data_IF_748902718544
#
_entry.id   IF_748902718544
#
_cell.length_a   1.000
_cell.length_b   1.000
_cell.length_c   1.000
_cell.angle_alpha   90.00
_cell.angle_beta   90.00
_cell.angle_gamma   90.00
#
_symmetry.space_group_name_H-M   'P 1'
#
loop_
_entity.id
_entity.type
_entity.pdbx_description
1 polymer ?
#
# COMPACT_ATOMS: atom_id res chain seq x y z
N UNK A 1 -32.21 0.60 6.33
CA UNK A 1 -31.76 0.04 6.92
C UNK A 1 -30.29 -0.46 6.43
N UNK A 2 -29.79 -1.03 7.80
CA UNK A 2 -28.12 -1.42 7.55
C UNK A 2 -27.94 -2.73 7.10
N UNK A 3 -27.45 -3.48 5.89
CA UNK A 3 -26.88 -4.78 5.43
C UNK A 3 -26.19 -5.17 6.37
N UNK A 4 -25.78 -6.80 6.59
CA UNK A 4 -24.99 -6.75 7.04
C UNK A 4 -23.66 -7.60 6.47
N UNK A 5 -22.62 -7.89 6.10
CA UNK A 5 -21.41 -8.96 6.16
C UNK A 5 -20.56 -8.94 7.22
N UNK A 6 -20.46 -10.61 7.37
CA UNK A 6 -20.04 -11.44 8.16
C UNK A 6 -18.72 -11.90 7.97
N UNK A 7 -17.55 -10.67 8.08
CA UNK A 7 -16.18 -10.91 7.92
C UNK A 7 -15.48 -10.33 9.15
N UNK A 8 -14.55 -11.18 9.06
CA UNK A 8 -13.90 -10.92 10.73
C UNK A 8 -12.37 -9.99 10.29
N UNK A 9 -12.05 -9.00 11.32
CA UNK A 9 -10.90 -7.99 11.22
C UNK A 9 -10.08 -8.48 10.78
N UNK A 10 -9.46 -9.70 11.03
CA UNK A 10 -8.57 -10.61 10.34
C UNK A 10 -8.33 -10.72 8.75
N UNK A 11 -9.63 -11.06 8.07
CA UNK A 11 -10.32 -10.70 6.81
C UNK A 11 -10.28 -9.32 6.15
N UNK A 12 -10.91 -8.66 6.89
CA UNK A 12 -10.90 -7.23 6.35
C UNK A 12 -10.67 -6.13 7.84
N UNK A 13 -9.94 -5.05 7.40
CA UNK A 13 -10.04 -3.97 8.45
C UNK A 13 -10.02 -3.00 8.24
N UNK A 14 -11.35 -2.56 7.93
CA UNK A 14 -11.48 -0.71 7.18
C UNK A 14 -10.93 0.05 8.06
N UNK A 15 -10.30 0.31 9.27
CA UNK A 15 -9.94 1.65 9.35
C UNK A 15 -8.40 1.18 8.71
N UNK A 16 -7.78 0.42 9.00
CA UNK A 16 -6.12 0.01 8.32
C UNK A 16 -6.21 0.44 6.91
N UNK A 17 -7.62 -0.30 6.10
CA UNK A 17 -7.55 -0.15 4.47
C UNK A 17 -7.76 0.80 4.49
N UNK A 18 -8.80 1.47 4.31
CA UNK A 18 -9.43 2.83 4.23
C UNK A 18 -8.52 3.97 4.28
N UNK A 19 -7.25 3.87 5.06
CA UNK A 19 -6.36 4.99 5.38
C UNK A 19 -4.94 4.56 4.81
N UNK A 20 -4.55 3.46 4.32
CA UNK A 20 -3.10 2.83 3.89
C UNK A 20 -3.00 3.61 2.93
N UNK A 21 -3.06 4.67 2.12
CA UNK A 21 -2.78 5.14 1.05
C UNK A 21 -3.61 4.61 -0.86
N UNK A 22 -4.33 3.03 -0.44
CA UNK A 22 -4.80 2.94 -1.82
C UNK A 22 -5.84 3.59 -1.95
N UNK A 23 -6.39 3.98 -1.46
CA UNK A 23 -7.86 5.06 -1.85
C UNK A 23 -7.92 6.42 -0.73
N UNK A 24 -8.78 7.75 -1.80
CA UNK A 24 -8.14 8.41 -1.46
C UNK A 24 -9.71 9.37 -0.94
N UNK A 25 -10.38 8.72 -0.80
CA UNK A 25 -11.96 9.35 -0.83
C UNK A 25 -12.95 8.73 0.66
N UNK A 26 -12.55 7.99 0.79
CA UNK A 26 -13.10 7.61 2.32
C UNK A 26 -12.75 8.53 3.25
N UNK A 27 -14.07 9.44 4.02
CA UNK A 27 -14.01 9.91 4.94
C UNK A 27 -15.04 9.72 6.67
N UNK A 28 -14.08 10.03 7.29
CA UNK A 28 -15.45 9.94 8.17
C UNK A 28 -16.30 10.92 8.75
N UNK A 29 -17.34 10.54 9.03
CA UNK A 29 -18.64 11.56 9.14
C UNK A 29 -19.35 10.81 10.86
N UNK A 30 -19.77 11.99 10.91
CA UNK A 30 -20.68 11.94 13.09
C UNK A 30 -22.48 11.22 11.63
N UNK A 31 -22.76 10.07 11.91
CA UNK A 31 -23.82 9.31 11.90
C UNK A 31 -24.70 10.11 12.98
N UNK A 32 -25.53 11.00 12.84
CA UNK A 32 -26.58 12.22 13.74
C UNK A 32 -27.41 11.00 14.35
N UNK A 33 -27.92 10.44 14.03
CA UNK A 33 -29.09 9.21 15.15
C UNK A 33 -28.24 8.72 16.02
N UNK A 34 -26.62 8.26 15.92
CA UNK A 34 -26.32 7.18 16.55
C UNK A 34 -24.78 7.61 17.38
N UNK A 35 -24.64 8.98 16.61
CA UNK A 35 -23.87 9.81 17.17
C UNK A 35 -21.83 9.31 17.42
N UNK A 36 -21.96 8.18 16.54
CA UNK A 36 -20.69 6.99 16.02
C UNK A 36 -20.41 8.05 14.80
N UNK A 37 -19.14 7.49 14.86
CA UNK A 37 -18.45 7.93 13.53
C UNK A 37 -18.61 6.27 12.45
N UNK A 38 -19.20 6.73 11.00
CA UNK A 38 -18.97 5.99 9.88
C UNK A 38 -18.20 6.20 8.58
N UNK A 39 -17.58 5.85 8.28
CA UNK A 39 -16.68 5.57 6.76
C UNK A 39 -17.87 5.95 5.79
N UNK A 40 -17.46 6.86 5.19
CA UNK A 40 -18.42 7.28 4.16
C UNK A 40 -17.40 7.86 2.82
N UNK A 41 -18.11 7.66 1.55
CA UNK A 41 -17.55 7.40 0.14
C UNK A 41 -18.70 7.98 -0.34
N UNK A 42 -18.57 8.49 -2.24
CA UNK A 42 -19.48 8.03 -3.30
C UNK A 42 -18.87 7.13 -3.77
N UNK A 43 -19.68 6.41 -4.43
CA UNK A 43 -19.08 5.33 -5.33
C UNK A 43 -20.41 4.97 -6.38
N UNK A 44 -20.52 5.01 -7.57
CA UNK A 44 -20.88 4.34 -8.80
C UNK A 44 -22.66 5.43 -8.36
N UNK A 45 -22.19 6.30 -8.22
CA UNK A 45 -23.53 7.30 -8.16
C UNK A 45 -24.71 7.35 -6.69
N UNK A 46 -23.82 6.58 -5.87
CA UNK A 46 -24.57 6.79 -4.59
C UNK A 46 -23.67 6.81 -3.26
N UNK A 47 -23.96 7.28 -1.74
CA UNK A 47 -23.07 7.26 -1.08
C UNK A 47 -23.16 6.10 -0.14
N UNK A 48 -22.04 5.29 0.06
CA UNK A 48 -21.45 4.39 0.65
C UNK A 48 -21.00 4.78 1.91
N UNK A 49 -22.03 3.75 2.95
CA UNK A 49 -21.75 4.06 4.64
C UNK A 49 -21.51 2.74 5.24
N UNK A 50 -20.67 3.14 5.87
CA UNK A 50 -19.53 1.70 6.47
C UNK A 50 -19.56 1.70 7.61
N UNK A 51 -19.71 0.71 9.17
CA UNK A 51 -19.08 0.61 10.12
C UNK A 51 -18.73 -0.72 10.14
N UNK A 52 -17.91 -0.84 11.39
CA UNK A 52 -16.97 -2.00 11.66
C UNK A 52 -17.45 -2.88 13.08
N UNK A 53 -17.61 -3.56 13.00
CA UNK A 53 -17.33 -4.54 14.67
C UNK A 53 -16.02 -5.71 14.25
N UNK A 54 -15.87 -6.55 15.32
CA UNK A 54 -14.76 -7.53 15.18
C UNK A 54 -15.26 -8.64 14.24
N UNK A 55 -16.62 -9.12 13.88
CA UNK A 55 -17.28 -10.35 13.31
C UNK A 55 -17.65 -9.85 11.99
N UNK A 56 -18.07 -8.41 11.92
CA UNK A 56 -19.36 -8.03 10.62
C UNK A 56 -18.76 -6.83 10.45
N UNK A 57 -19.01 -6.62 9.26
CA UNK A 57 -19.23 -5.34 8.09
C UNK A 57 -21.13 -4.58 8.05
N UNK A 58 -21.22 -3.70 8.90
CA UNK A 58 -22.77 -3.36 8.22
C UNK A 58 -22.45 -2.13 7.38
N UNK A 59 -22.70 -2.32 6.78
CA UNK A 59 -23.10 -1.16 5.33
C UNK A 59 -24.57 -0.79 4.83
N UNK A 60 -24.54 0.54 4.49
CA UNK A 60 -26.49 0.81 3.93
C UNK A 60 -25.74 1.97 2.56
N UNK A 61 -26.19 2.30 1.99
CA UNK A 61 -26.34 2.88 0.26
C UNK A 61 -27.34 4.26 0.59
N UNK A 62 -27.13 5.40 0.07
CA UNK A 62 -27.87 6.84 0.06
C UNK A 62 -27.89 7.06 -1.34
N UNK A 63 -28.44 7.21 -2.15
CA UNK A 63 -28.57 7.96 -3.67
C UNK A 63 -29.13 6.79 -4.46
N UNK A 64 -29.30 7.04 -5.73
CA UNK A 64 -29.99 6.58 -7.12
C UNK A 64 -28.97 5.16 -6.93
N UNK A 65 -27.96 5.23 -7.54
CA UNK A 65 -26.76 4.20 -7.35
C UNK A 65 -26.67 3.53 -8.77
N UNK A 66 -26.92 2.32 -9.82
CA UNK A 66 -26.88 1.81 -10.46
C UNK A 66 -27.44 0.61 -10.75
N UNK A 67 -27.48 -0.40 -11.61
CA UNK A 67 -28.08 -1.33 -11.60
C UNK A 67 -27.14 -2.42 -11.04
N UNK A 68 -26.23 -1.87 -10.56
CA UNK A 68 -25.31 -3.13 -9.36
C UNK A 68 -25.68 -2.63 -8.16
N UNK A 69 -26.24 -4.30 -7.17
CA UNK A 69 -26.62 -4.34 -6.16
C UNK A 69 -26.10 -3.73 -4.86
N UNK A 70 -25.74 -3.13 -3.66
CA UNK A 70 -24.90 -2.75 -2.84
C UNK A 70 -24.08 -4.02 -2.25
N UNK A 71 -24.72 -5.15 -2.28
CA UNK A 71 -23.70 -6.35 -1.96
C UNK A 71 -23.10 -7.00 -2.70
N UNK A 72 -23.53 -6.66 -4.34
CA UNK A 72 -21.98 -7.02 -5.06
C UNK A 72 -20.85 -6.21 -4.91
N UNK A 73 -21.63 -4.80 -5.18
CA UNK A 73 -20.31 -3.31 -4.68
C UNK A 73 -19.65 -3.77 -4.16
N UNK A 74 -20.18 -4.00 -2.44
CA UNK A 74 -18.97 -4.06 -1.61
C UNK A 74 -18.17 -5.07 -1.80
N UNK A 75 -18.72 -6.39 -2.12
CA UNK A 75 -18.04 -7.44 -2.78
C UNK A 75 -16.87 -7.27 -3.20
N UNK A 76 -17.57 -6.76 -4.87
CA UNK A 76 -16.12 -6.27 -5.36
C UNK A 76 -15.70 -5.64 -5.21
N UNK A 77 -15.35 -4.12 -4.46
CA UNK A 77 -14.72 -3.48 -4.13
C UNK A 77 -14.01 -3.25 -2.82
N UNK A 78 -14.37 -4.51 -2.52
CA UNK A 78 -13.34 -5.23 -1.27
C UNK A 78 -12.91 -6.28 -1.93
N UNK A 79 -12.54 -6.71 -2.81
CA UNK A 79 -12.47 -8.26 -3.86
C UNK A 79 -12.92 -9.32 -2.26
N UNK A 80 -13.55 -9.85 -1.92
CA UNK A 80 -13.97 -10.44 -0.91
C UNK A 80 -14.01 -11.98 -1.06
N UNK A 81 -13.47 -12.03 -2.69
CA UNK A 81 -13.98 -13.43 -2.69
C UNK A 81 -12.24 -14.32 -2.76
N UNK A 82 -11.30 -13.53 -2.57
CA UNK A 82 -9.98 -13.47 -2.19
C UNK A 82 -10.35 -13.85 -0.39
N UNK A 83 -9.52 -15.24 0.26
CA UNK A 83 -9.20 -14.90 1.45
C UNK A 83 -7.90 -14.64 1.73
N UNK A 84 -7.78 -13.37 2.51
CA UNK A 84 -6.69 -13.24 3.11
C UNK A 84 -5.71 -14.06 4.21
N UNK A 85 -6.44 -14.57 4.94
CA UNK A 85 -5.75 -15.31 5.59
C UNK A 85 -4.56 -16.24 5.28
N UNK A 86 -5.38 -16.89 4.27
CA UNK A 86 -4.77 -18.22 3.38
C UNK A 86 -3.77 -17.18 2.88
N UNK A 87 -3.43 -16.11 2.43
CA UNK A 87 -2.30 -15.19 1.59
C UNK A 87 -1.08 -15.15 2.90
N UNK A 88 -1.70 -14.41 4.18
CA UNK A 88 -1.10 -14.22 5.23
C UNK A 88 -0.36 -15.32 5.80
N UNK A 89 -1.00 -16.53 5.77
CA UNK A 89 -0.32 -17.81 6.10
C UNK A 89 0.56 -17.96 5.42
N UNK A 90 0.85 -18.51 3.79
CA UNK A 90 1.17 -18.48 2.65
C UNK A 90 2.72 -17.41 3.06
N UNK A 91 2.43 -16.29 3.07
CA UNK A 91 4.09 -15.06 3.16
C UNK A 91 4.62 -15.19 4.08
N UNK A 92 3.86 -15.20 5.30
CA UNK A 92 4.83 -15.75 7.09
C UNK A 92 5.41 -17.16 6.61
N UNK A 93 5.36 -17.90 5.54
CA UNK A 93 5.88 -19.15 5.66
C UNK A 93 7.50 -18.81 4.90
N UNK A 94 6.96 -18.24 3.61
CA UNK A 94 8.24 -17.42 2.73
C UNK A 94 9.27 -16.68 2.84
N UNK A 95 8.79 -16.06 3.79
CA UNK A 95 9.14 -14.55 4.52
C UNK A 95 9.35 -14.20 5.61
N UNK A 96 10.50 -14.29 6.48
CA UNK A 96 10.62 -14.33 7.95
C UNK A 96 10.76 -12.66 7.90
N UNK A 97 10.93 -11.97 7.43
CA UNK A 97 10.60 -10.46 7.95
C UNK A 97 9.21 -10.00 7.17
N UNK A 98 8.36 -10.78 6.26
CA UNK A 98 7.18 -10.60 6.66
C UNK A 98 6.54 -11.36 7.81
N UNK A 99 6.85 -12.47 8.03
CA UNK A 99 6.03 -12.59 9.48
C UNK A 99 6.26 -12.02 10.83
N UNK A 100 7.27 -11.34 10.89
CA UNK A 100 7.75 -10.10 12.03
C UNK A 100 7.29 -8.89 11.77
N UNK A 101 6.83 -8.52 10.50
CA UNK A 101 6.09 -7.25 10.60
C UNK A 101 5.03 -7.33 9.94
N UNK A 102 4.06 -8.58 10.12
CA UNK A 102 2.40 -8.59 9.94
C UNK A 102 1.57 -8.93 11.15
N UNK A 103 2.36 -8.25 11.95
CA UNK A 103 1.68 -8.68 13.31
C UNK A 103 0.30 -7.84 13.58
N UNK A 104 -0.01 -7.13 11.87
CA UNK A 104 -1.82 -7.12 12.20
C UNK A 104 -2.08 -7.50 11.02
N UNK A 105 -3.85 -7.65 10.88
CA UNK A 105 -4.42 -8.27 9.64
C UNK A 105 -5.32 -7.42 9.11
N UNK A 106 -6.02 -8.31 8.21
CA UNK A 106 -7.19 -8.00 7.25
C UNK A 106 -6.67 -6.35 6.78
N UNK A 107 -5.58 -6.51 6.03
CA UNK A 107 -5.22 -5.48 4.55
C UNK A 107 -5.65 -6.27 3.43
N UNK A 108 -6.39 -5.57 2.72
CA UNK A 108 -6.61 -6.01 1.74
C UNK A 108 -6.21 -5.34 0.22
N UNK A 109 -6.36 -5.45 -0.89
CA UNK A 109 -6.17 -4.52 -2.48
C UNK A 109 -8.00 -4.64 -2.66
N UNK A 110 -7.96 -3.08 -2.95
CA UNK A 110 -9.11 -2.86 -2.85
C UNK A 110 -9.31 -2.77 -4.69
N UNK A 111 -10.68 -3.18 -4.98
CA UNK A 111 -10.64 -2.98 -6.94
C UNK A 111 -11.17 -2.07 -6.81
N UNK A 112 -10.31 -0.49 -7.23
CA UNK A 112 -10.84 0.61 -6.96
C UNK A 112 -11.87 0.85 -8.89
N UNK A 113 -12.43 1.87 -8.90
CA UNK A 113 -12.34 2.63 -10.44
C UNK A 113 -11.48 3.10 -11.30
N UNK A 114 -10.58 2.24 -12.48
CA UNK A 114 -9.12 3.07 -13.20
C UNK A 114 -9.35 4.26 -13.38
N UNK A 115 -10.02 4.94 -13.58
CA UNK A 115 -9.83 6.44 -14.10
C UNK A 115 -9.67 7.11 -12.67
N UNK A 116 -10.49 6.78 -11.46
CA UNK A 116 -10.38 8.03 -10.30
C UNK A 116 -8.54 7.25 -10.13
N UNK A 117 -8.60 5.77 -10.08
CA UNK A 117 -7.21 5.22 -9.34
C UNK A 117 -5.96 5.83 -10.13
N UNK A 118 -6.21 6.04 -11.62
CA UNK A 118 -5.36 6.99 -11.97
C UNK A 118 -4.91 8.25 -12.01
N UNK A 119 -6.42 9.03 -11.86
CA UNK A 119 -6.09 10.39 -11.44
C UNK A 119 -5.24 10.36 -9.54
N UNK A 120 -5.76 9.73 -8.93
CA UNK A 120 -5.79 9.66 -7.72
C UNK A 120 -3.59 9.47 -7.78
N UNK A 121 -3.56 8.36 -8.41
CA UNK A 121 -2.04 8.33 -8.27
C UNK A 121 -1.23 8.93 -9.08
N UNK A 122 -1.89 10.28 -9.94
CA UNK A 122 -0.88 11.07 -10.85
C UNK A 122 -1.03 11.85 -9.64
N UNK A 123 -2.33 12.11 -8.77
CA UNK A 123 -1.61 13.34 -7.47
C UNK A 123 -0.90 13.08 -6.47
N UNK A 124 -0.72 11.60 -6.51
CA UNK A 124 0.65 10.81 -5.43
C UNK A 124 1.87 11.12 -5.58
N UNK A 125 2.14 11.23 -6.98
CA UNK A 125 3.60 11.42 -7.35
C UNK A 125 4.40 12.28 -6.63
N UNK A 126 5.65 12.45 -6.02
CA UNK A 126 6.10 13.31 -4.89
C UNK A 126 5.46 14.12 -3.67
N UNK A 127 4.71 13.60 -3.37
CA UNK A 127 3.28 14.25 -2.45
C UNK A 127 3.05 13.04 -0.88
N UNK A 128 2.47 13.80 -0.01
CA UNK A 128 2.09 12.63 0.85
C UNK A 128 -0.24 12.78 1.12
N UNK A 129 -0.04 11.70 1.76
CA UNK A 129 -0.94 10.92 1.90
C UNK A 129 -2.35 12.08 2.33
N UNK A 130 -2.03 12.64 3.27
CA UNK A 130 -3.28 13.97 3.62
C UNK A 130 -3.14 14.87 2.88
N UNK A 131 -2.16 15.53 1.76
CA UNK A 131 -2.28 15.78 0.63
C UNK A 131 -3.42 15.53 -0.40
N UNK A 132 -2.77 14.15 -0.81
CA UNK A 132 -3.04 13.51 -2.12
C UNK A 132 -4.79 13.60 -1.75
N UNK A 133 -5.23 13.14 -0.63
CA UNK A 133 -6.85 13.20 0.12
C UNK A 133 -7.72 14.48 -0.27
N UNK A 134 -6.91 15.74 -0.03
CA UNK A 134 -7.50 17.11 -0.08
C UNK A 134 -7.37 17.13 -1.55
N UNK A 135 -6.81 16.75 -2.47
CA UNK A 135 -6.41 16.87 -4.17
C UNK A 135 -7.59 16.18 -4.53
N UNK A 136 -7.85 14.93 -4.47
CA UNK A 136 -8.66 13.69 -4.67
C UNK A 136 -10.29 14.09 -4.37
N UNK A 137 -10.40 15.16 -3.26
CA UNK A 137 -11.60 15.21 -3.00
C UNK A 137 -12.29 16.70 -3.60
N UNK A 138 -11.05 17.26 -3.58
CA UNK A 138 -11.09 18.70 -4.62
C UNK A 138 -11.48 18.59 -6.60
N UNK A 139 -11.23 17.24 -6.70
CA UNK A 139 -11.82 16.96 -7.71
C UNK A 139 -13.15 16.47 -7.73
N UNK A 140 -13.84 15.49 -6.59
CA UNK A 140 -15.04 15.57 -6.86
C UNK A 140 -16.34 16.52 -6.37
N UNK A 141 -15.63 17.89 -5.63
CA UNK A 141 -16.41 18.69 -5.45
C UNK A 141 -16.73 19.53 -6.31
N UNK A 142 -15.48 20.20 -7.25
CA UNK A 142 -15.27 20.65 -7.86
C UNK A 142 -15.75 20.73 -9.36
N UNK A 143 -15.82 19.42 -9.98
CA UNK A 143 -16.25 18.70 -11.72
C UNK A 143 -16.87 17.74 -11.17
N UNK A 144 -17.23 16.61 -9.88
CA UNK A 144 -17.93 15.55 -10.19
C UNK A 144 -19.45 15.79 -9.78
N UNK A 145 -20.33 14.98 -10.65
CA UNK A 145 -21.59 15.17 -10.29
C UNK A 145 -22.37 15.02 -8.81
N UNK A 146 -22.95 15.78 -8.33
CA UNK A 146 -23.67 15.82 -7.00
C UNK A 146 -24.89 14.43 -7.18
N UNK A 147 -24.08 13.73 -5.81
CA UNK A 147 -25.07 12.45 -5.31
C UNK A 147 -26.17 12.93 -4.77
N UNK A 148 -26.24 13.60 -3.26
CA UNK A 148 -27.32 13.31 -2.82
C UNK A 148 -26.29 14.54 -1.25
N UNK A 149 -27.32 14.84 -0.31
CA UNK A 149 -26.67 15.58 0.84
C UNK A 149 -27.33 14.72 1.94
N UNK A 150 -26.50 14.25 2.68
CA UNK A 150 -26.47 13.95 4.35
C UNK A 150 -25.43 14.10 5.49
N UNK A 151 -27.02 14.77 6.33
CA UNK A 151 -26.41 15.62 7.32
C UNK A 151 -26.02 17.02 6.72
N UNK A 152 -25.14 17.92 6.97
CA UNK A 152 -24.41 19.23 6.74
C UNK A 152 -23.54 18.84 5.53
N UNK A 153 -23.25 17.67 5.06
CA UNK A 153 -22.52 17.33 3.85
C UNK A 153 -22.82 16.90 2.34
N UNK A 154 -21.69 17.47 1.36
CA UNK A 154 -22.67 17.26 0.74
C UNK A 154 -21.58 16.62 -0.28
N UNK A 155 -22.71 15.83 -1.11
CA UNK A 155 -22.09 14.49 -1.70
C UNK A 155 -21.94 14.64 -3.05
N UNK A 156 -20.21 14.03 -3.50
CA UNK A 156 -20.24 14.29 -5.07
C UNK A 156 -19.58 12.90 -5.95
N UNK A 157 -19.40 12.34 -6.65
CA UNK A 157 -19.21 11.24 -7.20
C UNK A 157 -17.88 11.99 -7.97
N UNK A 158 -16.82 10.94 -8.79
CA UNK A 158 -16.09 10.96 -9.50
C UNK A 158 -15.98 12.00 -10.89
N UNK A 159 -15.21 12.84 -10.95
CA UNK A 159 -15.96 13.05 -12.50
C UNK A 159 -15.24 12.40 -13.82
N UNK A 160 -16.26 12.37 -14.38
CA UNK A 160 -15.67 11.61 -15.75
C UNK A 160 -14.49 12.29 -16.65
N UNK A 161 -13.87 11.37 -17.91
CA UNK A 161 -12.98 11.90 -18.16
C UNK A 161 -13.43 13.22 -19.06
N UNK A 162 -14.73 13.20 -19.57
CA UNK A 162 -15.45 14.52 -20.47
C UNK A 162 -15.33 16.05 -19.51
N UNK A 163 -15.43 15.37 -18.30
CA UNK A 163 -15.74 16.66 -17.08
C UNK A 163 -14.21 17.15 -17.00
N UNK A 164 -13.46 16.52 -16.47
CA UNK A 164 -11.77 17.13 -16.44
C UNK A 164 -10.96 17.44 -18.15
N UNK A 165 -11.98 16.67 -18.84
CA UNK A 165 -11.32 17.66 -21.07
C UNK A 165 -11.90 19.08 -20.84
N UNK A 166 -12.62 19.32 -20.59
CA UNK A 166 -13.38 20.70 -20.69
C UNK A 166 -12.27 21.92 -20.77
N UNK A 167 -12.12 22.96 -21.68
CA UNK A 167 -11.65 24.44 -21.59
C UNK A 167 -11.18 25.04 -19.91
N UNK A 168 -10.06 25.50 -19.51
CA UNK A 168 -10.32 25.99 -18.05
C UNK A 168 -9.66 25.05 -16.81
N UNK A 169 -10.00 23.91 -17.18
CA UNK A 169 -9.72 22.82 -16.70
C UNK A 169 -8.41 22.92 -15.76
N UNK A 170 -7.43 22.72 -16.57
CA UNK A 170 -6.26 22.92 -16.05
C UNK A 170 -5.64 24.03 -15.16
N UNK A 171 -6.41 25.07 -15.51
CA UNK A 171 -5.89 26.63 -14.31
C UNK A 171 -6.96 26.27 -13.25
N UNK A 172 -8.17 26.01 -13.49
CA UNK A 172 -8.64 25.81 -12.26
C UNK A 172 -8.41 24.55 -11.28
N UNK A 173 -7.39 23.68 -11.91
CA UNK A 173 -6.87 22.80 -10.98
C UNK A 173 -5.16 23.30 -10.32
N UNK A 174 -4.57 24.24 -10.97
CA UNK A 174 -3.56 24.96 -10.36
C UNK A 174 -4.07 25.66 -9.60
N UNK A 175 -5.20 26.68 -9.59
CA UNK A 175 -5.49 27.63 -8.44
C UNK A 175 -6.39 26.64 -7.07
N UNK A 176 -6.59 25.57 -7.17
CA UNK A 176 -6.59 24.22 -6.35
C UNK A 176 -5.70 23.33 -5.75
N UNK A 177 -4.34 23.96 -6.22
CA UNK A 177 -3.13 23.60 -5.89
C UNK A 177 -2.63 22.64 -6.23
N UNK A 178 -2.94 21.78 -7.40
CA UNK A 178 -2.27 20.87 -7.90
C UNK A 178 -1.00 20.72 -8.78
N UNK A 179 -0.51 22.21 -8.96
CA UNK A 179 0.88 22.42 -9.30
C UNK A 179 0.75 21.49 -10.23
N UNK A 180 2.23 21.14 -10.80
CA UNK A 180 2.29 20.62 -12.28
C UNK A 180 1.43 19.41 -12.81
N UNK A 181 0.82 19.13 -11.76
CA UNK A 181 0.08 17.64 -11.88
C UNK A 181 -1.41 18.34 -12.46
N UNK A 182 -1.86 19.59 -12.30
CA UNK A 182 -3.16 19.96 -12.89
C UNK A 182 -3.04 19.49 -14.35
N UNK A 183 -1.38 19.89 -15.16
CA UNK A 183 -1.46 19.55 -16.87
C UNK A 183 -1.70 17.98 -16.73
N UNK A 184 -1.12 17.42 -16.51
CA UNK A 184 -1.48 16.18 -15.99
C UNK A 184 -2.74 15.66 -16.31
N UNK A 185 -3.48 15.33 -15.10
CA UNK A 185 -5.05 15.44 -15.21
C UNK A 185 -5.41 15.64 -16.32
N UNK A 186 -5.38 17.37 -16.61
CA UNK A 186 -6.29 17.91 -18.00
C UNK A 186 -5.61 17.16 -19.42
N UNK A 187 -4.64 17.02 -19.45
CA UNK A 187 -4.58 16.08 -20.49
C UNK A 187 -4.75 14.72 -20.89
N UNK A 188 -4.13 13.69 -19.20
CA UNK A 188 -4.85 12.62 -19.68
C UNK A 188 -6.30 12.33 -19.93
N UNK A 189 -7.33 13.52 -18.84
CA UNK A 189 -8.50 13.64 -19.68
C UNK A 189 -8.92 13.76 -20.79
N UNK A 190 -8.37 14.33 -21.76
CA UNK A 190 -8.77 14.37 -23.16
C UNK A 190 -8.21 13.31 -23.54
N UNK A 191 -6.84 12.86 -23.54
CA UNK A 191 -6.52 11.43 -24.33
C UNK A 191 -7.63 10.45 -23.73
N UNK A 192 -7.96 10.73 -22.55
CA UNK A 192 -8.88 9.40 -22.30
C UNK A 192 -10.16 9.37 -22.97
N UNK A 193 -10.83 10.77 -23.02
CA UNK A 193 -11.83 11.28 -24.03
C UNK A 193 -12.32 11.11 -25.03
N UNK A 194 -11.03 10.76 -25.78
CA UNK A 194 -11.11 10.84 -27.09
C UNK A 194 -10.58 9.28 -27.59
N UNK A 195 -10.69 8.36 -26.54
CA UNK A 195 -10.46 6.68 -26.87
C UNK A 195 -11.91 6.22 -26.58
N UNK A 196 -12.25 4.58 -27.15
CA UNK A 196 -13.61 4.50 -26.37
C UNK A 196 -13.71 4.51 -25.34
N UNK A 197 -15.04 4.23 -25.16
CA UNK A 197 -15.60 4.24 -23.71
C UNK A 197 -15.17 2.65 -22.99
N UNK A 198 -15.10 2.69 -21.80
CA UNK A 198 -14.57 1.69 -21.12
C UNK A 198 -12.88 1.12 -21.21
N UNK A 199 -12.39 1.77 -22.18
CA UNK A 199 -10.57 1.88 -22.04
C UNK A 199 -9.78 1.11 -21.32
N UNK A 200 -10.08 2.07 -20.09
CA UNK A 200 -9.33 1.60 -19.01
C UNK A 200 -9.65 0.47 -18.45
N UNK A 201 -10.86 -0.07 -18.41
CA UNK A 201 -11.52 -1.52 -17.75
C UNK A 201 -11.22 -2.61 -19.08
N UNK A 202 -11.07 -2.27 -20.06
CA UNK A 202 -10.44 -3.26 -20.68
C UNK A 202 -8.96 -3.80 -20.93
N UNK A 203 -8.50 -2.66 -20.24
CA UNK A 203 -7.01 -3.42 -19.89
C UNK A 203 -6.88 -4.50 -18.18
N UNK A 204 -7.99 -4.78 -17.91
CA UNK A 204 -7.66 -5.66 -16.94
C UNK A 204 -7.50 -7.35 -17.49
N UNK A 205 -8.53 -7.52 -18.23
CA UNK A 205 -7.85 -9.13 -19.03
C UNK A 205 -6.74 -9.09 -19.58
N UNK A 206 -6.11 -8.05 -19.93
CA UNK A 206 -4.26 -8.20 -20.85
C UNK A 206 -3.72 -8.83 -19.52
N UNK A 207 -2.32 -8.81 -20.17
CA UNK A 207 -0.90 -9.31 -19.38
C UNK A 207 -0.63 -8.14 -18.79
N UNK A 208 -0.16 -7.77 -18.00
CA UNK A 208 0.83 -7.22 -17.08
C UNK A 208 1.75 -6.19 -18.09
N UNK A 209 2.66 -6.57 -19.15
CA UNK A 209 3.58 -5.87 -19.86
C UNK A 209 2.39 -5.10 -21.24
N UNK A 210 1.85 -5.45 -21.39
CA UNK A 210 0.73 -4.56 -21.83
C UNK A 210 -0.63 -3.66 -20.96
N UNK A 211 -0.47 -4.09 -19.99
CA UNK A 211 -1.73 -2.72 -19.18
C UNK A 211 -0.20 -1.84 -18.88
N UNK A 212 1.17 -2.36 -17.90
CA UNK A 212 2.02 -1.28 -18.39
C UNK A 212 1.90 -0.35 -19.06
N UNK A 213 2.44 -0.84 -20.41
CA UNK A 213 2.61 -0.35 -21.74
C UNK A 213 1.64 1.05 -21.93
N UNK A 214 0.21 0.58 -21.44
CA UNK A 214 -0.81 1.23 -22.13
C UNK A 214 -1.03 2.08 -21.14
N UNK A 215 -0.94 1.80 -19.69
CA UNK A 215 -0.36 3.27 -18.57
C UNK A 215 0.68 4.16 -18.96
N UNK A 216 1.52 4.06 -19.23
CA UNK A 216 2.68 4.84 -19.28
C UNK A 216 2.76 5.75 -21.00
N UNK A 217 0.99 5.58 -21.22
CA UNK A 217 1.38 6.89 -22.72
C UNK A 217 0.48 8.12 -22.19
N UNK A 218 0.08 7.96 -20.77
CA UNK A 218 -0.48 9.27 -19.65
C UNK A 218 0.68 9.78 -19.50
N UNK A 219 0.01 11.40 -19.67
CA UNK A 219 0.90 12.20 -19.27
C UNK A 219 1.60 11.81 -17.76
N UNK A 220 1.94 12.28 -17.08
CA UNK A 220 2.71 11.82 -15.34
C UNK A 220 2.94 11.11 -15.10
N UNK A 221 2.17 9.72 -15.68
CA UNK A 221 2.54 8.22 -15.54
C UNK A 221 3.86 7.98 -15.64
N UNK A 222 4.74 7.81 -14.38
CA UNK A 222 5.57 6.56 -14.48
C UNK A 222 5.72 5.22 -14.13
N UNK A 223 6.51 4.60 -13.94
CA UNK A 223 6.54 2.89 -13.61
C UNK A 223 5.66 2.60 -12.32
N UNK A 224 6.08 3.57 -11.48
CA UNK A 224 5.47 3.61 -9.95
C UNK A 224 3.90 3.68 -10.13
N UNK A 225 3.25 5.27 -10.57
CA UNK A 225 2.38 5.31 -11.14
C UNK A 225 1.07 4.10 -12.04
N UNK A 226 1.56 3.40 -12.77
CA UNK A 226 1.74 2.78 -13.71
C UNK A 226 0.94 1.17 -12.56
N UNK A 227 1.95 0.89 -11.53
CA UNK A 227 1.78 -0.43 -11.00
C UNK A 227 0.93 -0.18 -10.11
N UNK A 228 0.57 1.33 -9.41
CA UNK A 228 -0.40 1.32 -8.20
C UNK A 228 -1.55 1.13 -9.02
N UNK A 229 -1.65 1.78 -10.24
CA UNK A 229 -2.78 1.63 -11.24
C UNK A 229 -3.67 0.08 -11.31
N UNK A 230 -1.95 -0.87 -12.09
CA UNK A 230 -2.31 -2.07 -12.42
C UNK A 230 -2.80 -3.20 -10.89
N UNK A 231 -2.27 -2.77 -10.00
CA UNK A 231 -2.55 -3.14 -8.42
C UNK A 231 -3.66 -3.17 -8.26
N UNK A 232 -4.30 -1.76 -8.02
CA UNK A 232 -5.65 -1.50 -7.31
C UNK A 232 -6.88 -1.11 -7.87
N UNK A 233 -6.85 -1.33 -9.33
CA UNK A 233 -8.07 -1.12 -10.35
C UNK A 233 -8.07 -2.17 -11.33
N UNK A 234 -7.04 -2.59 -12.03
CA UNK A 234 -7.15 -3.70 -13.38
C UNK A 234 -6.58 -5.11 -12.59
N UNK A 235 -6.99 -5.60 -11.52
CA UNK A 235 -7.00 -6.83 -11.12
C UNK A 235 -5.19 -7.82 -11.42
N UNK A 236 -4.04 -6.74 -11.68
CA UNK A 236 -2.95 -7.32 -11.70
C UNK A 236 -2.16 -7.60 -10.17
N UNK A 237 -2.55 -8.31 -9.27
CA UNK A 237 -2.13 -8.89 -8.10
C UNK A 237 -0.82 -9.19 -7.95
N UNK A 238 0.34 -9.58 -8.71
CA UNK A 238 1.62 -9.73 -8.76
C UNK A 238 2.25 -8.85 -8.65
N UNK A 239 1.87 -7.65 -9.26
CA UNK A 239 2.67 -6.16 -9.37
C UNK A 239 2.93 -5.66 -8.40
N UNK A 240 3.90 -5.01 -7.88
CA UNK A 240 4.86 -4.34 -6.86
C UNK A 240 5.35 -3.44 -7.11
N UNK A 241 4.30 -1.66 -6.66
CA UNK A 241 4.75 -0.89 -6.84
C UNK A 241 5.97 0.03 -6.01
N UNK A 242 7.02 0.09 -6.42
CA UNK A 242 8.50 0.33 -5.74
C UNK A 242 8.79 1.62 -6.12
N UNK A 243 8.35 2.45 -4.58
CA UNK A 243 8.27 4.35 -4.04
C UNK A 243 9.64 4.18 -2.89
N UNK A 244 9.87 4.98 -2.70
CA UNK A 244 10.91 5.57 -1.64
C UNK A 244 11.14 4.85 -0.76
N UNK A 245 9.79 4.63 0.39
CA UNK A 245 9.60 3.39 1.08
C UNK A 245 9.94 2.28 0.97
N UNK A 246 9.34 1.74 -0.20
CA UNK A 246 9.70 0.21 -0.81
C UNK A 246 11.69 0.03 -1.17
N UNK A 247 12.18 1.33 -1.87
CA UNK A 247 13.67 0.92 -1.46
C UNK A 247 14.43 1.36 -0.22
N UNK A 248 13.75 1.27 0.98
CA UNK A 248 14.14 1.49 2.40
C UNK A 248 13.72 0.37 2.90
N UNK A 249 12.35 -0.34 3.15
CA UNK A 249 12.18 -1.63 3.20
C UNK A 249 13.09 -2.84 2.45
N UNK A 250 12.94 -2.25 1.24
CA UNK A 250 14.72 -3.99 0.46
C UNK A 250 15.78 -3.78 1.28
N UNK A 251 16.45 -1.94 1.66
CA UNK A 251 17.72 -2.02 2.03
C UNK A 251 17.50 -2.60 3.31
N UNK A 252 16.94 -1.89 4.42
CA UNK A 252 16.35 -2.41 5.48
C UNK A 252 16.29 -3.60 6.09
N UNK A 253 15.55 -4.19 5.44
CA UNK A 253 15.17 -5.55 6.16
C UNK A 253 15.72 -6.80 5.04
N UNK A 254 15.96 -6.56 3.74
CA UNK A 254 16.23 -7.44 2.85
C UNK A 254 17.63 -7.33 2.35
N UNK A 255 18.12 -6.13 2.85
CA UNK A 255 19.36 -6.06 2.38
C UNK A 255 20.21 -5.44 1.27
N UNK A 256 19.19 -5.18 0.45
CA UNK A 256 19.01 -4.57 -0.87
C UNK A 256 19.04 -3.43 -1.22
N UNK A 257 21.00 -3.24 -0.78
CA UNK A 257 21.36 -1.78 -1.14
C UNK A 257 21.54 -1.45 -2.58
N UNK A 258 20.07 -1.12 -3.48
CA UNK A 258 20.15 -0.83 -4.47
C UNK A 258 19.73 0.49 -5.04
N UNK A 259 20.39 0.99 -6.27
CA UNK A 259 19.98 2.32 -6.57
C UNK A 259 18.77 2.51 -7.27
N UNK A 260 18.32 3.80 -6.86
CA UNK A 260 17.33 4.00 -7.23
C UNK A 260 17.23 4.68 -9.28
N UNK A 261 16.09 3.64 -9.60
CA UNK A 261 16.50 4.29 -11.15
C UNK A 261 15.36 3.02 -11.96
N UNK A 262 15.68 2.80 -13.18
CA UNK A 262 14.67 2.06 -14.06
C UNK A 262 15.34 0.23 -13.85
N UNK A 263 16.76 -0.01 -13.39
CA UNK A 263 17.13 -1.55 -12.93
C UNK A 263 17.00 -1.46 -11.46
N UNK A 264 17.15 -0.54 -11.14
CA UNK A 264 17.26 -0.46 -9.87
C UNK A 264 15.42 -1.20 -9.19
N UNK A 265 14.48 -0.28 -10.11
CA UNK A 265 12.99 -0.50 -9.51
C UNK A 265 12.93 -2.14 -9.87
N UNK A 266 13.23 -2.25 -11.47
CA UNK A 266 13.01 -4.00 -11.73
C UNK A 266 13.11 -4.49 -11.00
N UNK A 267 14.71 -4.56 -10.53
CA UNK A 267 15.47 -5.51 -9.54
C UNK A 267 14.68 -5.89 -8.30
N UNK A 268 14.27 -5.22 -7.46
CA UNK A 268 13.62 -4.61 -6.16
C UNK A 268 11.87 -5.69 -6.52
N UNK A 269 11.54 -4.91 -7.46
CA UNK A 269 9.96 -5.56 -8.15
C UNK A 269 10.18 -6.88 -8.33
N UNK A 270 11.20 -7.70 -9.07
CA UNK A 270 11.64 -9.00 -9.18
C UNK A 270 11.52 -9.68 -8.28
N UNK A 271 12.56 -8.91 -7.21
CA UNK A 271 12.77 -9.81 -5.87
C UNK A 271 11.69 -9.91 -5.38
N UNK A 272 10.18 -9.16 -4.85
CA UNK A 272 9.27 -9.27 -4.46
C UNK A 272 8.18 -9.89 -4.93
N UNK A 273 8.57 -9.91 -6.08
CA UNK A 273 6.95 -10.70 -7.26
C UNK A 273 7.94 -12.30 -6.73
N UNK A 274 9.33 -13.44 -6.75
CA UNK A 274 9.75 -14.17 -6.59
C UNK A 274 9.39 -14.64 -5.08
N UNK A 275 9.38 -13.90 -4.09
CA UNK A 275 8.88 -14.35 -2.96
C UNK A 275 7.73 -14.19 -2.57
N UNK A 276 6.78 -13.51 -2.98
CA UNK A 276 5.09 -13.90 -2.69
C UNK A 276 4.19 -14.15 -3.59
N UNK A 277 4.95 -14.35 -4.67
CA UNK A 277 4.29 -15.01 -5.96
C UNK A 277 3.26 -14.45 -6.36
N UNK A 278 2.22 -15.02 -6.68
CA UNK A 278 1.13 -14.36 -7.80
C UNK A 278 0.17 -13.04 -7.29
N UNK A 279 0.09 -13.21 -5.62
CA UNK A 279 -0.31 -12.09 -4.72
C UNK A 279 0.58 -10.67 -4.06
N UNK A 280 2.22 -10.87 -4.64
CA UNK A 280 3.11 -10.33 -3.91
C UNK A 280 2.64 -8.53 -3.94
N UNK A 281 1.75 -8.28 -5.02
CA UNK A 281 1.37 -6.86 -4.70
C UNK A 281 0.52 -6.57 -3.44
N UNK A 282 0.33 -7.80 -3.17
CA UNK A 282 -0.66 -7.37 -1.56
C UNK A 282 -0.01 -7.67 -0.51
N UNK A 283 1.24 -8.71 -0.40
CA UNK A 283 2.11 -8.68 0.50
C UNK A 283 3.03 -7.39 0.65
N UNK A 284 3.20 -6.90 -0.73
CA UNK A 284 3.82 -5.05 -0.28
C UNK A 284 2.83 -4.34 0.29
N UNK A 285 1.80 -4.63 0.09
CA UNK A 285 0.34 -3.38 1.19
C UNK A 285 0.80 -3.94 2.34
N UNK A 286 0.49 -4.67 3.23
CA UNK A 286 1.02 -5.03 4.13
C UNK A 286 2.08 -3.99 4.87
N UNK A 287 3.28 -4.85 4.20
CA UNK A 287 4.62 -4.14 4.80
C UNK A 287 4.55 -2.71 4.31
N UNK A 288 4.16 -1.79 3.49
CA UNK A 288 4.12 -0.85 3.15
C UNK A 288 3.13 -0.01 4.53
N UNK A 289 1.86 -0.64 4.61
CA UNK A 289 0.85 -0.30 5.55
C UNK A 289 1.80 -0.36 7.03
N UNK A 290 2.63 -1.47 7.59
CA UNK A 290 3.25 -1.47 8.87
C UNK A 290 4.22 -0.54 8.69
N UNK A 291 5.10 0.15 7.70
CA UNK A 291 5.74 1.42 7.87
C UNK A 291 5.57 2.65 7.81
N UNK A 292 4.09 2.85 6.93
CA UNK A 292 3.39 4.05 7.58
C UNK A 292 3.03 4.39 9.16
N UNK A 293 2.31 3.10 9.92
CA UNK A 293 2.40 3.10 11.03
C UNK A 293 3.39 3.47 11.87
N UNK A 294 4.46 2.91 11.72
CA UNK A 294 5.83 3.73 12.55
C UNK A 294 6.40 5.20 12.33
N UNK A 295 5.45 5.77 11.09
CA UNK A 295 5.48 6.98 10.72
C UNK A 295 5.02 8.25 10.92
N UNK A 296 3.74 7.76 11.02
CA UNK A 296 2.42 8.79 10.84
C UNK A 296 0.56 8.41 11.35
N UNK A 297 0.29 7.20 11.12
CA UNK A 297 -0.84 6.90 12.15
C UNK A 297 -1.42 7.77 13.03
N UNK A 298 -2.55 8.76 12.92
CA UNK A 298 -3.12 9.54 13.60
C UNK A 298 -3.42 8.85 15.13
N UNK A 299 -3.05 9.89 16.12
CA UNK A 299 -2.51 9.15 17.28
C UNK A 299 -4.75 8.98 18.10
N UNK A 300 -5.59 9.41 17.08
CA UNK A 300 -7.14 9.34 17.47
C UNK A 300 -7.56 7.97 17.15
N UNK A 301 -6.86 6.96 17.41
CA UNK A 301 -7.54 5.58 16.98
C UNK A 301 -6.74 4.71 17.31
N UNK A 302 -5.87 4.43 18.52
CA UNK A 302 -4.83 3.19 18.74
C UNK A 302 -6.10 2.35 19.42
N UNK A 303 -5.68 0.86 19.01
CA UNK A 303 -6.36 -0.41 19.52
C UNK A 303 -6.63 -0.46 20.97
N UNK A 304 -7.49 -0.61 21.79
CA UNK A 304 -6.64 -0.43 23.14
C UNK A 304 -6.12 -1.92 23.35
N UNK A 305 -4.86 -2.08 23.10
CA UNK A 305 -3.91 -2.49 23.46
C UNK A 305 -3.43 -3.26 24.81
N UNK A 306 -3.50 -4.32 25.39
CA UNK A 306 -3.49 -4.67 26.82
C UNK A 306 -1.64 -4.14 26.98
N UNK A 307 -1.52 -3.22 28.65
CA UNK A 307 -0.30 -2.65 28.53
C UNK A 307 1.06 -3.69 29.01
N UNK A 308 1.83 -2.74 27.60
CA UNK A 308 2.75 -3.76 28.19
C UNK A 308 4.15 -2.36 28.92
N UNK A 309 4.24 -2.60 30.18
CA UNK A 309 5.09 -1.97 30.81
C UNK A 309 6.62 -1.66 29.84
N UNK A 310 6.75 -1.08 29.21
CA UNK A 310 8.38 -0.57 29.04
C UNK A 310 8.66 0.75 29.41
N UNK A 311 9.48 0.56 30.64
CA UNK A 311 10.51 1.77 31.68
C UNK A 311 11.04 2.06 30.65
N UNK A 312 11.36 3.91 30.19
CA UNK A 312 12.86 4.39 29.80
C UNK A 312 13.77 5.28 30.61
N UNK A 313 14.29 4.43 31.54
CA UNK A 313 14.86 5.47 32.40
C UNK A 313 15.61 7.01 30.97
N UNK A 314 15.41 7.73 31.85
CA UNK A 314 16.40 9.02 31.22
C UNK A 314 17.19 9.17 31.79
N UNK A 315 18.87 9.12 31.17
CA UNK A 315 20.24 9.76 31.97
C UNK A 315 20.15 10.84 31.43
N UNK A 316 20.47 11.73 32.23
CA UNK A 316 20.76 13.07 32.08
C UNK A 316 22.64 13.50 32.23
N UNK A 317 22.88 13.72 31.11
CA UNK A 317 24.59 13.53 30.56
C UNK A 317 24.84 15.27 30.41
N UNK A 318 25.18 15.85 31.26
CA UNK A 318 25.81 17.35 31.61
C UNK A 318 27.32 17.02 31.33
N UNK A 319 27.20 17.88 30.22
CA UNK A 319 28.70 17.63 29.68
C UNK A 319 29.66 19.50 29.90
N UNK A 320 30.68 19.68 30.66
CA UNK A 320 30.82 21.47 30.66
C UNK A 320 32.24 21.25 29.97
N UNK A 321 32.07 22.13 29.00
CA UNK A 321 33.03 22.32 27.72
C UNK A 321 34.84 22.73 28.80
N UNK A 322 35.80 22.29 28.44
CA UNK A 322 37.25 22.73 28.96
C UNK A 322 37.57 22.38 27.85
N UNK A 323 38.76 23.95 27.35
CA UNK A 323 39.58 23.24 26.39
C UNK A 323 40.83 22.58 26.79
N UNK A 324 41.09 21.85 25.51
CA UNK A 324 42.73 21.29 25.72
C UNK A 324 42.77 19.98 25.60
N UNK A 325 43.66 19.50 24.83
CA UNK A 325 43.91 17.95 24.53
C UNK A 325 43.87 16.96 25.58
N UNK A 326 43.42 15.90 25.29
CA UNK A 326 42.96 14.50 25.95
C UNK A 326 41.70 15.13 27.36
N UNK A 327 41.06 13.66 26.95
CA UNK A 327 39.60 13.40 28.24
C UNK A 327 39.77 12.14 28.66
N UNK A 328 39.77 12.11 29.79
CA UNK A 328 39.59 11.01 30.67
C UNK A 328 38.64 10.52 31.49
N UNK A 329 37.44 9.84 31.55
CA UNK A 329 36.55 10.01 32.13
C UNK A 329 36.85 8.97 33.43
N UNK A 330 36.67 9.59 34.37
CA UNK A 330 36.88 8.57 36.45
C UNK A 330 35.23 8.57 36.86
N UNK A 331 34.55 7.52 36.96
CA UNK A 331 33.73 6.90 37.63
C UNK A 331 32.02 7.62 37.49
N UNK A 332 31.28 7.08 37.65
CA UNK A 332 29.77 7.22 37.17
C UNK A 332 29.11 6.89 38.61
N UNK A 333 28.99 7.65 39.57
CA UNK A 333 27.27 7.27 40.76
C UNK A 333 25.90 7.41 40.68
N UNK A 334 25.15 6.50 40.97
CA UNK A 334 23.90 6.95 40.51
C UNK A 334 23.06 6.28 41.52
N UNK A 335 22.14 7.55 41.90
CA UNK A 335 21.51 7.52 43.20
C UNK A 335 20.20 7.00 42.41
N UNK A 336 19.74 6.04 43.15
CA UNK A 336 17.84 5.58 43.19
C UNK A 336 17.67 6.47 44.25
N UNK A 337 15.82 6.76 43.97
CA UNK A 337 15.05 6.99 45.08
C UNK A 337 13.73 5.83 45.26
N UNK A 338 13.45 5.28 46.40
CA UNK A 338 12.28 4.33 46.10
C UNK A 338 11.17 6.03 46.21
N UNK A 339 10.18 4.99 45.64
CA UNK A 339 8.85 6.31 46.05
C UNK A 339 8.14 4.74 46.04
N UNK A 340 6.87 4.84 47.11
CA UNK A 340 5.81 4.24 47.60
C UNK A 340 4.62 4.63 47.22
N UNK A 341 4.14 3.86 46.47
CA UNK A 341 2.45 4.46 45.78
C UNK A 341 1.42 3.40 47.02
N UNK A 342 0.41 4.37 47.96
CA UNK A 342 -0.60 3.65 48.44
C UNK A 342 -1.67 3.64 47.33
N UNK A 343 -2.35 2.47 47.15
CA UNK A 343 -3.37 2.42 46.63
C UNK A 343 -4.28 1.78 47.41
N UNK A 344 -5.54 2.41 47.73
CA UNK A 344 -7.07 2.09 48.56
C UNK A 344 -7.85 1.50 47.46
N UNK A 345 -8.14 0.00 48.01
CA UNK A 345 -8.74 -0.35 47.90
C UNK A 345 -10.21 -0.58 48.09
N UNK A 346 -11.22 -0.95 48.09
CA UNK A 346 -12.25 -1.53 48.95
C UNK A 346 -12.97 -2.93 48.89
N UNK A 347 -12.37 -3.96 49.94
CA UNK A 347 -12.98 -4.92 50.28
C UNK A 347 -13.38 -5.98 49.72
N UNK A 348 -12.67 -7.18 50.14
CA UNK A 348 -13.05 -8.32 49.70
C UNK A 348 -13.88 -8.96 50.66
N UNK A 349 -15.49 -9.79 50.46
CA UNK A 349 -15.18 -10.99 51.38
C UNK A 349 -15.14 -11.97 50.95
N UNK A 350 -14.13 -12.96 51.33
CA UNK A 350 -14.14 -14.28 52.03
C UNK A 350 -13.27 -15.36 50.88
N UNK A 351 -12.48 -15.96 51.81
CA UNK A 351 -11.78 -17.18 52.07
C UNK A 351 -11.33 -17.94 51.02
N UNK A 352 -9.66 -18.45 51.05
CA UNK A 352 -9.30 -19.53 51.96
C UNK A 352 -7.98 -19.74 51.29
N UNK A 353 -7.15 -20.01 52.53
CA UNK A 353 -6.18 -21.08 52.64
C UNK A 353 -5.15 -21.36 51.41
N UNK A 354 -3.42 -20.94 52.37
CA UNK A 354 -2.58 -22.31 51.91
C UNK A 354 -1.85 -22.07 50.65
N UNK A 355 -0.80 -21.79 50.00
CA UNK A 355 0.64 -22.44 50.19
C UNK A 355 1.60 -21.64 49.47
N UNK A 356 2.47 -21.61 50.40
CA UNK A 356 4.21 -21.80 49.53
C UNK A 356 4.63 -22.88 49.24
N UNK A 357 5.44 -22.78 48.46
CA UNK A 357 6.34 -23.71 47.64
C UNK A 357 7.11 -22.91 46.52
N UNK A 358 8.96 -22.84 47.03
CA UNK A 358 9.64 -22.05 46.79
C UNK A 358 10.30 -23.09 46.00
N UNK A 359 10.96 -22.78 44.20
CA UNK A 359 11.73 -23.82 43.93
C UNK A 359 12.81 -22.67 42.82
N UNK A 360 13.96 -22.73 43.43
CA UNK A 360 15.04 -22.20 42.21
C UNK A 360 15.35 -22.83 41.00
N UNK A 361 15.24 -22.75 40.04
CA UNK A 361 15.97 -23.57 38.80
C UNK A 361 17.18 -22.61 38.11
N UNK A 362 18.16 -23.49 38.46
CA UNK A 362 19.67 -22.59 37.36
C UNK A 362 19.55 -22.21 35.92
N UNK A 363 20.28 -22.10 35.29
CA UNK A 363 20.06 -21.51 34.10
C UNK A 363 21.25 -22.36 33.62
N UNK A 364 21.32 -23.47 32.74
CA UNK A 364 22.61 -23.79 32.50
C UNK A 364 22.87 -22.96 30.78
N UNK A 365 24.20 -22.69 30.76
CA UNK A 365 24.48 -21.95 29.14
C UNK A 365 24.68 -23.48 28.49
N UNK A 366 24.17 -23.52 27.35
CA UNK A 366 24.95 -24.42 26.07
C UNK A 366 25.17 -24.01 25.18
N UNK A 367 26.61 -23.73 24.72
CA UNK A 367 27.66 -23.91 23.99
C UNK A 367 27.26 -24.33 22.93
N UNK A 368 27.13 -24.02 21.28
CA UNK A 368 27.45 -25.33 19.96
C UNK A 368 27.97 -24.31 19.37
N UNK A 369 29.39 -24.87 18.44
CA UNK A 369 29.90 -24.75 17.44
C UNK A 369 29.54 -25.16 16.22
N UNK A 370 30.24 -23.94 15.15
CA UNK A 370 29.83 -24.66 14.06
C UNK A 370 31.18 -25.48 13.50
N UNK A 371 30.26 -26.48 12.11
CA UNK A 371 31.01 -26.86 11.44
C UNK A 371 30.70 -26.90 10.24
N UNK A 372 31.92 -26.82 9.41
CA UNK A 372 32.06 -26.61 7.84
C UNK A 372 32.02 -27.95 7.15
N UNK A 373 31.53 -28.56 6.26
CA UNK A 373 32.01 -29.56 5.32
C UNK A 373 31.45 -29.32 3.89
N UNK A 374 32.45 -29.44 2.74
CA UNK A 374 32.41 -29.10 1.43
C UNK A 374 31.70 -30.20 0.28
N UNK A 375 31.09 -29.94 -0.58
CA UNK A 375 31.17 -30.62 -2.22
C UNK A 375 31.34 -31.99 -2.32
N UNK A 376 29.88 -32.49 -3.20
CA UNK A 376 30.54 -33.03 -4.51
C UNK A 376 29.26 -32.89 -5.41
N UNK A 377 29.02 -32.66 -6.55
CA UNK A 377 28.67 -32.60 -7.63
C UNK A 377 28.87 -34.06 -8.21
N UNK A 378 27.11 -34.68 -8.80
CA UNK A 378 27.36 -35.36 -9.43
C UNK A 378 26.04 -35.12 -10.85
N UNK A 379 26.42 -35.22 -12.03
CA UNK A 379 25.70 -34.97 -13.32
C UNK A 379 25.01 -36.13 -13.81
N UNK A 380 23.21 -36.33 -14.12
CA UNK A 380 23.20 -37.23 -14.77
C UNK A 380 21.96 -36.59 -15.94
N UNK A 381 22.01 -35.96 -16.78
CA UNK A 381 21.13 -36.87 -18.51
C UNK A 381 20.05 -37.03 -18.15
N UNK A 382 18.73 -36.03 -19.07
CA UNK A 382 18.00 -36.24 -19.91
C UNK A 382 16.93 -37.32 -20.13
N UNK A 383 15.93 -36.52 -19.69
CA UNK A 383 14.92 -37.36 -21.18
C UNK A 383 13.47 -36.44 -21.42
N UNK A 384 13.27 -36.12 -22.27
CA UNK A 384 11.98 -35.62 -23.49
C UNK A 384 10.92 -36.26 -23.78
N UNK A 385 10.31 -35.98 -24.14
CA UNK A 385 9.08 -35.96 -25.30
C UNK A 385 7.44 -35.79 -24.38
N UNK A 386 6.84 -35.59 -24.96
CA UNK A 386 6.18 -34.50 -25.60
C UNK A 386 4.87 -33.48 -25.57
N UNK A 387 5.11 -32.34 -25.81
CA UNK A 387 4.35 -31.35 -26.52
C UNK A 387 2.88 -31.79 -27.34
N UNK A 388 1.62 -31.74 -26.92
CA UNK A 388 0.51 -31.96 -27.71
C UNK A 388 0.72 -29.93 -28.79
N UNK A 389 0.56 -29.95 -30.02
CA UNK A 389 0.02 -28.78 -30.65
C UNK A 389 -1.84 -28.95 -30.76
N UNK A 390 -1.71 -27.26 -30.69
CA UNK A 390 -3.14 -27.29 -31.21
C UNK A 390 -3.38 -25.54 -31.64
N UNK A 391 -3.48 -25.02 -32.67
CA UNK A 391 -4.80 -23.86 -33.38
C UNK A 391 -3.95 -22.71 -33.32
N UNK A 392 -3.24 -21.75 -33.85
CA UNK A 392 -3.37 -21.09 -34.49
C UNK A 392 -4.37 -19.75 -35.01
N UNK A 393 -5.32 -19.08 -34.72
CA UNK A 393 -5.54 -18.08 -35.08
C UNK A 393 -5.26 -17.22 -35.35
N UNK A 394 -4.43 -16.45 -36.87
CA UNK A 394 -3.73 -15.67 -37.02
C UNK A 394 -4.83 -14.19 -37.53
N UNK A 395 -3.91 -13.37 -36.70
CA UNK A 395 -3.96 -11.51 -36.73
C UNK A 395 -2.46 -11.34 -37.33
N UNK A 396 -2.08 -10.11 -38.56
CA UNK A 396 -1.41 -9.97 -38.84
C UNK A 396 -1.59 -8.21 -38.65
N UNK A 397 0.01 -8.03 -38.41
CA UNK A 397 0.32 -6.29 -37.87
C UNK A 397 1.35 -6.17 -38.80
N UNK A 398 2.22 -5.33 -39.79
CA UNK A 398 3.09 -4.95 -40.56
C UNK A 398 4.33 -4.50 -39.74
N UNK A 399 5.30 -5.42 -40.27
CA UNK A 399 6.79 -4.40 -39.74
C UNK A 399 7.49 -3.39 -40.50
N UNK A 400 7.99 -2.36 -39.45
CA UNK A 400 8.60 -1.11 -40.40
C UNK A 400 9.91 -0.84 -39.56
N UNK A 401 10.86 -1.78 -40.15
CA UNK A 401 11.87 -1.39 -40.21
C UNK A 401 13.04 -0.07 -39.07
N UNK A 402 14.09 -0.82 -38.48
CA UNK A 402 14.95 0.22 -37.67
C UNK A 402 16.33 0.13 -38.91
N UNK A 403 16.87 1.60 -38.79
CA UNK A 403 18.12 1.42 -39.64
C UNK A 403 18.51 2.46 -38.45
N UNK A 404 19.75 2.03 -38.07
CA UNK A 404 21.30 2.52 -37.44
C UNK A 404 22.45 2.37 -37.46
N UNK A 405 22.56 3.75 -38.78
CA UNK A 405 24.25 3.11 -39.32
C UNK A 405 25.33 4.04 -37.99
N UNK A 406 26.15 2.92 -37.91
CA UNK A 406 27.75 3.37 -37.62
C UNK A 406 28.55 3.83 -38.58
N UNK A 407 29.60 4.54 -38.43
CA UNK A 407 30.41 4.86 -40.02
C UNK A 407 31.58 5.46 -38.85
N UNK A 408 32.50 4.34 -38.35
CA UNK A 408 33.99 5.64 -37.93
C UNK A 408 34.84 4.11 -38.17
N UNK A 409 36.11 4.52 -39.22
CA UNK A 409 37.25 3.55 -39.41
C UNK A 409 37.31 3.16 -40.28
N UNK A 410 37.90 3.60 -41.78
CA UNK A 410 39.30 3.67 -42.03
C UNK A 410 40.14 4.33 -42.50
N UNK A 411 41.31 4.57 -42.42
CA UNK A 411 42.74 5.06 -42.29
C UNK A 411 43.45 5.36 -43.85
N UNK A 412 43.96 6.51 -43.88
CA UNK A 412 44.91 6.75 -45.18
C UNK A 412 45.14 8.11 -45.94
N UNK A 413 45.55 8.86 -45.89
CA UNK A 413 46.59 9.64 -46.68
C UNK A 413 46.41 9.61 -48.20
N UNK A 414 46.32 10.35 -48.50
CA UNK A 414 47.61 11.58 -49.41
C UNK A 414 47.21 12.97 -49.98
N UNK A 415 47.89 13.87 -49.82
CA UNK A 415 48.33 15.04 -50.46
C UNK A 415 47.80 15.12 -52.32
N UNK A 416 47.89 17.01 -52.22
CA UNK A 416 47.63 16.99 -54.04
C UNK A 416 46.23 17.68 -54.40
N UNK A 417 46.17 18.73 -54.53
CA UNK A 417 46.61 20.03 -54.57
C UNK A 417 46.23 21.44 -54.48
#
# INVERSE_FOLDING_TARGET
>A
MWNKLTIDTAELNLNTVLQCGQSFRWRLIKDKQTDSDVWSMCLQNRILLMKQDKDQILYRSIGPGNDVSDSELVKNYFNLDIKVKDLYAHWKQQDSQFQRKSDFSGIRILRQEPWETLCAFICSSNNNIKRISKMVMSLTTEFGPYVASLNDNKFYDFPSPAALAKPGVEEKLRELGFGYRAKYIASTAKILNAKKAGFLHSLRPLDTAATTSALLEFPGVGPKVADCVSLMSLDKHSIVPIDTHMYKIAARDYKMNISQGTKGYTIVQNKFKELWGDYAGWAHSVLFTADLSNLELNPGTKPRSTTKSNSKAKTKIEVEETSGDKLVVNSIHVKERESTNLAKEPEETSNAIKNRKSIKREVSILDTETSVVSSTLVDSTSDSLPIPENDAIGIAIPAKRIKRERKLRHTLKTNES
#
